data_IF_953851270015
#
_entry.id   IF_953851270015
#
_cell.length_a   1.000
_cell.length_b   1.000
_cell.length_c   1.000
_cell.angle_alpha   90.00
_cell.angle_beta   90.00
_cell.angle_gamma   90.00
#
_symmetry.space_group_name_H-M   'P 1'
#
loop_
_entity.id
_entity.type
_entity.pdbx_description
1 polymer ?
#
# COMPACT_ATOMS: atom_id res chain seq x y z
N UNK A 1 37.41 79.97 -27.97
CA UNK A 1 39.03 79.90 -27.75
C UNK A 1 39.26 78.14 -27.21
N UNK A 2 39.76 77.51 -28.55
CA UNK A 2 39.92 76.23 -28.24
C UNK A 2 41.48 75.65 -27.24
N UNK A 3 40.86 75.00 -26.29
CA UNK A 3 42.12 74.77 -25.40
C UNK A 3 42.70 73.21 -25.90
N UNK A 4 43.89 73.57 -26.51
CA UNK A 4 45.16 72.67 -27.44
C UNK A 4 45.12 71.71 -26.15
N UNK A 5 44.53 70.64 -25.97
CA UNK A 5 44.87 69.96 -24.80
C UNK A 5 46.49 69.13 -25.82
N UNK A 6 47.54 69.11 -24.99
CA UNK A 6 48.72 68.58 -25.48
C UNK A 6 48.40 67.18 -25.48
N UNK A 7 49.32 66.54 -26.57
CA UNK A 7 49.45 65.38 -26.77
C UNK A 7 49.43 64.40 -25.56
N UNK A 8 48.75 62.97 -25.18
CA UNK A 8 49.75 62.23 -24.15
C UNK A 8 51.24 61.97 -24.15
N UNK A 9 51.17 62.12 -23.34
CA UNK A 9 53.34 61.80 -22.96
C UNK A 9 53.40 60.49 -23.78
N UNK A 10 53.11 60.02 -23.96
CA UNK A 10 53.57 58.83 -25.00
C UNK A 10 53.44 58.95 -26.06
N UNK A 11 52.70 60.17 -26.42
CA UNK A 11 52.64 60.72 -28.27
C UNK A 11 53.90 61.56 -28.24
N UNK A 12 53.73 62.67 -27.09
CA UNK A 12 55.02 63.38 -26.93
C UNK A 12 56.35 63.13 -26.78
N UNK A 13 56.75 61.89 -25.88
CA UNK A 13 57.95 61.53 -25.98
C UNK A 13 58.30 60.52 -27.51
N UNK A 14 56.73 59.57 -28.23
CA UNK A 14 57.41 59.16 -29.10
C UNK A 14 57.53 59.75 -30.67
N UNK A 15 57.22 61.28 -30.64
CA UNK A 15 57.60 62.61 -31.45
C UNK A 15 58.79 62.73 -31.25
N UNK A 16 59.24 63.25 -30.08
CA UNK A 16 60.62 63.33 -29.49
C UNK A 16 61.95 62.28 -29.56
N UNK A 17 61.45 61.39 -29.72
CA UNK A 17 62.43 60.25 -30.42
C UNK A 17 62.35 59.96 -31.78
N UNK A 18 61.22 60.35 -32.52
CA UNK A 18 61.68 60.37 -33.96
C UNK A 18 62.08 61.50 -34.35
N UNK A 19 62.19 62.80 -33.97
CA UNK A 19 62.68 63.89 -34.42
C UNK A 19 64.34 63.86 -34.69
N UNK A 20 65.18 64.30 -35.85
CA UNK A 20 66.28 64.03 -36.36
C UNK A 20 67.47 65.26 -35.45
N UNK A 21 66.84 66.07 -35.26
CA UNK A 21 67.90 67.35 -34.41
C UNK A 21 68.60 66.58 -33.50
N UNK A 22 68.00 65.69 -32.55
CA UNK A 22 68.91 64.99 -31.32
C UNK A 22 69.56 63.51 -31.04
N UNK A 23 69.24 62.82 -32.56
CA UNK A 23 70.15 61.35 -32.59
C UNK A 23 70.85 61.24 -32.40
N UNK A 24 72.38 62.19 -32.13
CA UNK A 24 73.52 62.20 -31.92
C UNK A 24 73.56 62.12 -30.53
N UNK A 25 72.68 62.33 -29.57
CA UNK A 25 72.84 62.90 -27.97
C UNK A 25 72.70 61.03 -27.61
N UNK A 26 73.72 60.44 -26.50
CA UNK A 26 73.87 59.77 -25.63
C UNK A 26 72.26 59.71 -24.77
N UNK A 27 71.66 60.65 -24.21
CA UNK A 27 70.85 60.72 -23.51
C UNK A 27 69.43 60.72 -24.59
N UNK A 28 69.53 60.59 -25.95
CA UNK A 28 68.12 60.04 -27.36
C UNK A 28 68.30 58.44 -27.25
N UNK A 29 69.18 58.17 -27.17
CA UNK A 29 70.02 56.60 -27.20
C UNK A 29 69.34 55.83 -25.33
N UNK A 30 70.15 56.25 -24.73
CA UNK A 30 69.36 55.82 -23.75
C UNK A 30 67.66 56.44 -23.20
N UNK A 31 67.27 57.18 -23.97
CA UNK A 31 65.48 57.40 -23.55
C UNK A 31 64.65 56.58 -24.35
N UNK A 32 65.64 56.25 -25.62
CA UNK A 32 64.97 55.14 -26.76
C UNK A 32 65.09 53.64 -26.19
N UNK A 33 65.93 53.21 -25.78
CA UNK A 33 66.52 51.80 -24.84
C UNK A 33 65.00 51.66 -24.01
N UNK A 34 64.76 52.72 -23.16
CA UNK A 34 63.61 52.96 -21.82
C UNK A 34 62.50 52.71 -22.61
N UNK A 35 62.34 53.69 -23.70
CA UNK A 35 61.00 53.90 -24.54
C UNK A 35 60.50 52.39 -24.84
N UNK A 36 61.47 51.81 -25.74
CA UNK A 36 61.20 50.57 -25.96
C UNK A 36 61.26 49.34 -24.86
N UNK A 37 61.63 49.66 -23.44
CA UNK A 37 61.40 48.73 -22.68
C UNK A 37 60.40 48.92 -21.88
N UNK A 38 59.85 49.87 -22.11
CA UNK A 38 58.16 50.50 -21.49
C UNK A 38 57.12 50.10 -22.53
N UNK A 39 57.73 50.16 -23.93
CA UNK A 39 56.26 49.64 -25.17
C UNK A 39 56.18 47.92 -25.28
N UNK A 40 57.52 47.58 -24.01
CA UNK A 40 57.64 45.90 -24.44
C UNK A 40 56.39 45.90 -22.55
N UNK A 41 56.91 46.60 -21.58
CA UNK A 41 56.55 45.81 -20.80
C UNK A 41 54.70 46.32 -20.85
N UNK A 42 54.32 47.03 -21.46
CA UNK A 42 52.89 47.25 -21.89
C UNK A 42 52.51 46.23 -22.35
N UNK A 43 53.01 45.68 -23.49
CA UNK A 43 52.71 44.60 -24.43
C UNK A 43 52.78 43.45 -23.66
N UNK A 44 53.21 43.20 -22.27
CA UNK A 44 53.23 42.17 -21.55
C UNK A 44 52.00 42.08 -21.06
N UNK A 45 51.76 43.06 -20.13
CA UNK A 45 50.55 43.32 -19.18
C UNK A 45 49.24 43.42 -20.11
N UNK A 46 49.40 44.08 -21.65
CA UNK A 46 48.11 43.69 -21.95
C UNK A 46 48.24 41.88 -22.55
N UNK A 47 49.03 41.13 -22.74
CA UNK A 47 49.16 39.87 -23.14
C UNK A 47 48.34 39.34 -21.86
N UNK A 48 48.64 39.52 -20.88
CA UNK A 48 48.61 38.98 -19.25
C UNK A 48 47.22 39.09 -19.69
N UNK A 49 46.55 40.35 -19.52
CA UNK A 49 45.48 40.81 -19.46
C UNK A 49 44.14 39.53 -20.42
N UNK A 50 45.26 39.72 -21.59
CA UNK A 50 43.92 39.19 -22.50
C UNK A 50 44.21 37.52 -22.12
N UNK A 51 44.94 37.07 -21.51
CA UNK A 51 44.86 35.53 -20.98
C UNK A 51 44.44 35.46 -19.74
N UNK A 52 43.95 36.03 -18.96
CA UNK A 52 43.23 36.40 -17.83
C UNK A 52 41.74 36.55 -18.09
N UNK A 53 41.23 37.10 -18.83
CA UNK A 53 40.01 37.40 -19.58
C UNK A 53 39.44 36.21 -20.48
N UNK A 54 40.40 35.59 -20.78
CA UNK A 54 39.77 34.50 -22.03
C UNK A 54 39.72 33.08 -21.20
N UNK A 55 41.44 32.96 -20.10
CA UNK A 55 40.59 31.83 -18.49
C UNK A 55 39.74 32.41 -18.01
N UNK A 56 38.96 33.72 -17.35
CA UNK A 56 37.90 34.12 -16.83
C UNK A 56 36.59 33.55 -17.29
N UNK A 57 36.81 33.44 -19.09
CA UNK A 57 35.37 32.98 -20.13
C UNK A 57 35.03 31.92 -20.02
N UNK A 58 36.26 31.15 -20.00
CA UNK A 58 36.45 29.71 -19.78
C UNK A 58 36.07 29.04 -18.80
N UNK A 59 36.30 29.81 -17.67
CA UNK A 59 36.03 28.86 -16.16
C UNK A 59 34.09 29.40 -16.06
N UNK A 60 34.01 30.35 -16.27
CA UNK A 60 32.60 30.70 -16.22
C UNK A 60 31.97 29.67 -17.65
N UNK A 61 32.29 29.58 -18.72
CA UNK A 61 31.75 28.33 -19.39
C UNK A 61 31.44 27.13 -18.95
N UNK A 62 32.52 26.44 -18.07
CA UNK A 62 33.00 25.49 -17.62
C UNK A 62 31.93 25.62 -16.27
N UNK A 63 31.71 26.07 -15.51
CA UNK A 63 30.90 26.14 -14.36
C UNK A 63 29.34 26.08 -14.78
N UNK A 64 28.90 27.12 -15.82
CA UNK A 64 27.61 26.71 -16.65
C UNK A 64 27.22 25.55 -17.27
N UNK A 65 27.91 25.08 -17.99
CA UNK A 65 27.70 23.82 -18.59
C UNK A 65 27.95 22.53 -17.62
N UNK A 66 28.75 22.74 -16.29
CA UNK A 66 28.48 21.68 -14.82
C UNK A 66 27.66 21.77 -14.81
N UNK A 67 26.72 23.04 -14.16
CA UNK A 67 25.25 23.72 -13.83
C UNK A 67 23.95 22.59 -14.16
N UNK A 68 24.08 22.96 -15.52
CA UNK A 68 23.23 22.52 -16.50
C UNK A 68 22.89 20.92 -16.55
N UNK A 69 24.76 20.14 -16.45
CA UNK A 69 24.39 18.60 -16.50
C UNK A 69 24.25 18.31 -15.45
N UNK A 70 24.34 19.02 -13.97
CA UNK A 70 23.52 18.78 -12.96
C UNK A 70 22.04 18.91 -12.83
N UNK A 71 21.56 20.31 -12.77
CA UNK A 71 20.35 20.19 -13.31
C UNK A 71 19.75 19.22 -14.11
N UNK A 72 20.37 18.82 -15.22
CA UNK A 72 19.78 17.75 -16.13
C UNK A 72 19.32 15.99 -15.40
N UNK A 73 20.77 15.79 -14.06
CA UNK A 73 20.81 14.57 -14.11
C UNK A 73 19.37 14.82 -12.35
N UNK A 74 19.71 15.72 -11.85
CA UNK A 74 18.41 16.30 -10.85
C UNK A 74 17.22 15.76 -11.46
N UNK A 75 16.67 16.28 -12.29
CA UNK A 75 15.23 15.99 -13.21
C UNK A 75 14.98 14.57 -13.89
N UNK A 76 16.32 14.14 -13.70
CA UNK A 76 16.27 12.39 -14.51
C UNK A 76 16.25 11.42 -12.97
N UNK A 77 16.53 11.96 -11.70
CA UNK A 77 16.41 11.45 -10.41
C UNK A 77 15.09 11.66 -9.92
N UNK A 78 14.47 12.97 -10.09
CA UNK A 78 13.34 13.41 -10.19
C UNK A 78 12.14 12.57 -10.36
N UNK A 79 12.50 12.42 -12.43
CA UNK A 79 11.20 11.43 -13.10
C UNK A 79 11.35 10.13 -12.39
N UNK A 80 13.11 9.29 -11.90
CA UNK A 80 12.64 7.91 -11.47
C UNK A 80 12.02 7.92 -10.06
N UNK A 81 12.62 8.71 -9.38
CA UNK A 81 11.86 8.54 -8.06
C UNK A 81 9.83 8.75 -8.09
N UNK A 82 9.10 9.53 -8.83
CA UNK A 82 8.30 9.79 -9.31
C UNK A 82 7.35 8.21 -10.18
N UNK A 83 8.65 7.60 -10.24
CA UNK A 83 8.02 6.55 -11.18
C UNK A 83 8.05 5.38 -9.89
N UNK A 84 9.16 5.50 -9.56
CA UNK A 84 9.18 4.76 -7.95
C UNK A 84 7.79 4.77 -7.19
N UNK A 85 7.57 5.38 -6.83
CA UNK A 85 6.62 6.16 -5.71
C UNK A 85 5.31 5.73 -6.93
N UNK A 86 4.67 5.41 -7.66
CA UNK A 86 3.74 5.14 -8.05
C UNK A 86 3.73 3.61 -8.42
N UNK A 87 4.67 3.26 -8.90
CA UNK A 87 5.25 1.80 -8.81
C UNK A 87 4.88 1.10 -7.24
N UNK A 88 5.36 1.91 -6.78
CA UNK A 88 4.89 1.62 -4.66
C UNK A 88 3.65 1.30 -4.32
N UNK A 89 2.73 2.13 -4.96
CA UNK A 89 1.67 2.18 -5.03
C UNK A 89 0.78 1.67 -5.12
N UNK A 90 0.73 0.94 -6.79
CA UNK A 90 0.47 0.10 -7.02
C UNK A 90 0.57 -1.40 -6.65
N UNK A 91 1.77 -1.56 -6.26
CA UNK A 91 2.16 -2.86 -5.72
C UNK A 91 1.59 -3.09 -4.45
N UNK A 92 1.28 -1.98 -3.33
CA UNK A 92 0.31 -1.94 -2.10
C UNK A 92 -1.21 -2.44 -2.34
N UNK A 93 -1.37 -1.48 -2.96
CA UNK A 93 -3.14 -1.46 -3.99
C UNK A 93 -3.58 -3.40 -4.83
N UNK A 94 -2.62 -3.73 -5.14
CA UNK A 94 -2.54 -5.12 -5.64
C UNK A 94 -2.52 -5.78 -4.79
N UNK A 95 -1.43 -5.67 -3.93
CA UNK A 95 -1.48 -6.93 -2.64
C UNK A 95 -2.85 -6.84 -1.69
N UNK A 96 -3.28 -5.72 -1.30
CA UNK A 96 -4.03 -5.95 -0.80
C UNK A 96 -5.61 -6.56 -1.04
N UNK A 97 -5.73 -5.97 -2.67
CA UNK A 97 -7.18 -6.76 -3.67
C UNK A 97 -6.45 -8.20 -3.59
N UNK A 98 -5.72 -8.36 -3.65
CA UNK A 98 -4.77 -10.04 -3.67
C UNK A 98 -5.22 -10.83 -2.26
N UNK A 99 -5.05 -9.70 -1.09
CA UNK A 99 -5.54 -10.11 0.00
C UNK A 99 -6.62 -10.25 0.56
N UNK A 100 -7.65 -9.64 0.08
CA UNK A 100 -9.02 -9.63 -0.24
C UNK A 100 -9.52 -10.97 -0.66
N UNK A 101 -9.44 -10.68 -1.81
CA UNK A 101 -9.68 -11.47 -2.98
C UNK A 101 -9.10 -13.22 -2.12
N UNK A 102 -8.24 -12.86 -1.53
CA UNK A 102 -7.88 -14.70 -0.90
C UNK A 102 -8.29 -14.89 0.14
N UNK A 103 -8.88 -13.88 1.11
CA UNK A 103 -9.45 -13.60 2.31
C UNK A 103 -11.21 -14.50 2.66
N UNK A 104 -11.82 -13.66 1.32
CA UNK A 104 -13.31 -13.51 1.54
C UNK A 104 -13.82 -14.22 0.31
N UNK A 105 -15.12 -14.79 0.40
CA UNK A 105 -15.97 -14.97 -0.61
C UNK A 105 -16.40 -14.38 -1.64
N UNK A 106 -16.26 -14.44 -2.95
CA UNK A 106 -16.57 -13.76 -4.08
C UNK A 106 -18.25 -13.04 -3.84
N UNK A 107 -19.15 -14.37 -3.23
CA UNK A 107 -20.48 -13.94 -3.42
C UNK A 107 -20.86 -13.70 -2.35
N UNK A 108 -20.54 -14.05 -1.09
CA UNK A 108 -21.58 -13.43 0.36
C UNK A 108 -20.71 -11.86 0.64
N UNK A 109 -19.08 -12.31 0.06
CA UNK A 109 -18.49 -11.14 1.21
C UNK A 109 -18.09 -11.31 2.29
N UNK A 110 -18.45 -12.44 2.76
CA UNK A 110 -17.91 -12.84 4.14
C UNK A 110 -16.89 -13.62 3.93
N UNK A 111 -15.87 -13.69 5.34
CA UNK A 111 -14.28 -14.32 5.59
C UNK A 111 -15.06 -15.71 4.69
N UNK A 112 -13.63 -16.22 3.89
CA UNK A 112 -13.74 -17.43 3.32
C UNK A 112 -12.93 -18.65 4.86
N UNK A 113 -13.11 -19.85 4.31
CA UNK A 113 -12.79 -21.04 5.03
C UNK A 113 -11.17 -20.76 5.04
N UNK A 114 -10.23 -20.12 4.47
CA UNK A 114 -8.60 -19.72 4.55
C UNK A 114 -8.73 -19.37 5.62
N UNK A 115 -9.64 -17.72 5.69
CA UNK A 115 -9.73 -17.44 7.04
C UNK A 115 -9.99 -17.58 8.21
N UNK A 116 -10.79 -18.43 8.00
CA UNK A 116 -11.95 -18.89 9.19
C UNK A 116 -10.67 -19.82 10.27
N UNK A 117 -10.06 -20.49 9.07
CA UNK A 117 -8.93 -21.51 9.70
C UNK A 117 -7.55 -20.70 10.08
N UNK A 118 -7.30 -19.89 9.50
CA UNK A 118 -6.44 -18.55 10.09
C UNK A 118 -6.57 -18.08 12.05
N UNK A 119 -7.80 -17.82 11.72
CA UNK A 119 -8.08 -16.95 13.35
C UNK A 119 -8.49 -18.18 14.18
N UNK A 120 -8.89 -19.55 13.46
CA UNK A 120 -9.42 -20.96 14.61
C UNK A 120 -8.13 -21.14 15.22
N UNK A 121 -6.65 -20.89 14.53
CA UNK A 121 -5.43 -21.32 14.79
C UNK A 121 -5.19 -20.49 15.70
N UNK A 122 -5.31 -18.66 15.72
CA UNK A 122 -4.88 -18.14 16.44
C UNK A 122 -5.75 -18.29 17.93
N UNK A 123 -6.87 -18.72 17.97
CA UNK A 123 -7.86 -18.41 19.17
C UNK A 123 -7.58 -19.58 19.84
N UNK A 124 -7.33 -20.72 18.74
CA UNK A 124 -6.88 -21.84 19.74
C UNK A 124 -5.08 -21.63 20.62
N UNK A 125 -4.24 -20.76 19.82
CA UNK A 125 -3.36 -20.57 20.56
C UNK A 125 -3.59 -19.44 21.95
N UNK A 126 -4.38 -18.51 21.86
CA UNK A 126 -4.91 -17.63 22.80
C UNK A 126 -5.80 -18.80 23.71
N UNK A 127 -6.43 -19.67 23.65
CA UNK A 127 -6.65 -20.79 24.47
C UNK A 127 -5.89 -20.81 25.49
N UNK A 128 -4.79 -21.28 24.70
CA UNK A 128 -3.24 -22.55 25.45
C UNK A 128 -2.72 -21.74 26.22
N UNK A 129 -2.68 -20.57 25.97
CA UNK A 129 -1.73 -19.09 26.75
C UNK A 129 -2.63 -18.71 27.93
N UNK A 130 -3.84 -18.63 27.81
CA UNK A 130 -4.57 -17.34 28.77
C UNK A 130 -5.89 -17.97 29.24
N UNK A 131 -6.29 -19.82 28.89
CA UNK A 131 -7.52 -20.03 29.25
C UNK A 131 -8.85 -19.56 28.95
N UNK A 132 -8.99 -18.66 27.97
CA UNK A 132 -9.99 -17.53 27.57
C UNK A 132 -10.87 -18.80 26.60
N UNK A 133 -12.02 -19.26 27.17
CA UNK A 133 -12.97 -19.90 26.01
C UNK A 133 -13.51 -19.24 24.82
N UNK A 134 -13.27 -20.25 23.99
CA UNK A 134 -14.30 -20.06 22.27
C UNK A 134 -14.98 -21.33 22.22
N UNK A 135 -16.02 -20.81 21.82
CA UNK A 135 -17.14 -21.15 20.50
C UNK A 135 -17.30 -21.20 19.30
N UNK A 136 -17.16 -22.74 18.57
CA UNK A 136 -17.53 -22.31 17.02
C UNK A 136 -19.06 -22.97 16.88
N UNK A 137 -19.40 -22.71 15.36
CA UNK A 137 -20.76 -23.39 15.09
C UNK A 137 -20.97 -23.26 13.85
N UNK A 138 -20.81 -24.56 13.35
CA UNK A 138 -21.20 -24.74 11.91
C UNK A 138 -22.86 -24.93 11.60
N UNK A 139 -22.66 -24.22 10.76
CA UNK A 139 -24.40 -23.56 10.08
C UNK A 139 -24.49 -24.07 8.65
N UNK A 140 -25.75 -25.04 8.26
CA UNK A 140 -26.32 -24.87 6.81
C UNK A 140 -27.33 -25.11 6.97
N UNK A 141 -27.91 -24.46 5.25
CA UNK A 141 -28.99 -23.79 4.78
C UNK A 141 -29.87 -25.03 4.64
N UNK A 142 -31.21 -25.34 5.67
CA UNK A 142 -31.51 -26.39 5.42
C UNK A 142 -32.24 -26.10 3.45
N UNK A 143 -32.72 -27.67 3.09
CA UNK A 143 -33.06 -27.67 1.95
C UNK A 143 -32.60 -26.80 0.98
N UNK A 144 -31.24 -26.06 0.89
CA UNK A 144 -30.95 -25.34 -0.28
C UNK A 144 -30.91 -25.65 -1.42
N UNK A 145 -30.59 -26.96 -1.82
CA UNK A 145 -30.54 -27.77 -2.94
C UNK A 145 -31.87 -27.81 -3.54
N UNK A 146 -33.30 -28.11 -2.62
CA UNK A 146 -34.54 -27.75 -3.41
C UNK A 146 -34.84 -26.06 -4.05
N UNK A 147 -34.30 -25.20 -3.02
CA UNK A 147 -34.24 -23.90 -3.37
C UNK A 147 -33.68 -23.57 -4.80
N UNK A 148 -32.32 -24.55 -4.74
CA UNK A 148 -31.86 -24.31 -6.74
C UNK A 148 -32.47 -24.85 -7.49
N UNK A 149 -33.27 -26.25 -7.03
CA UNK A 149 -33.86 -27.09 -8.03
C UNK A 149 -34.70 -26.35 -8.48
N UNK A 150 -35.78 -25.77 -7.70
CA UNK A 150 -37.10 -24.77 -8.13
C UNK A 150 -36.94 -23.51 -8.44
N UNK A 151 -36.34 -22.64 -8.13
CA UNK A 151 -35.94 -21.53 -8.22
C UNK A 151 -35.00 -21.16 -9.09
N UNK A 152 -33.47 -22.08 -9.51
CA UNK A 152 -32.46 -21.40 -10.46
C UNK A 152 -31.37 -21.37 -9.13
N UNK A 153 -30.51 -21.24 -9.97
CA UNK A 153 -28.92 -21.05 -9.23
C UNK A 153 -28.60 -19.43 -8.45
N UNK A 154 -29.29 -18.61 -9.63
CA UNK A 154 -29.32 -17.26 -9.23
C UNK A 154 -29.83 -16.84 -8.06
N UNK A 155 -31.00 -17.52 -8.01
CA UNK A 155 -32.09 -17.13 -6.63
C UNK A 155 -31.23 -18.15 -5.07
N UNK A 156 -30.81 -19.05 -5.77
CA UNK A 156 -30.23 -19.95 -4.19
C UNK A 156 -28.60 -18.59 -4.36
N UNK A 157 -27.81 -18.07 -5.04
CA UNK A 157 -27.30 -17.01 -5.28
C UNK A 157 -27.26 -16.22 -3.92
N UNK A 158 -28.31 -15.11 -4.44
CA UNK A 158 -29.05 -14.04 -3.84
C UNK A 158 -29.19 -14.70 -2.35
N UNK A 159 -30.05 -16.07 -1.98
CA UNK A 159 -30.23 -16.63 -0.89
C UNK A 159 -28.74 -16.47 0.09
N UNK A 160 -28.02 -17.14 -0.16
CA UNK A 160 -27.06 -17.51 0.64
C UNK A 160 -26.08 -15.77 0.59
N UNK A 161 -26.36 -14.59 -0.43
CA UNK A 161 -25.50 -13.40 -0.14
C UNK A 161 -26.38 -12.90 1.26
N UNK A 162 -28.39 -12.74 1.36
CA UNK A 162 -29.20 -12.32 2.18
C UNK A 162 -29.09 -13.11 3.82
N UNK A 163 -29.07 -14.70 3.22
CA UNK A 163 -28.70 -15.39 4.75
C UNK A 163 -26.93 -14.83 5.22
N UNK A 164 -26.01 -14.64 4.82
CA UNK A 164 -24.96 -14.17 4.79
C UNK A 164 -25.03 -12.92 5.68
N UNK A 165 -25.82 -12.24 5.24
CA UNK A 165 -25.74 -10.83 5.83
C UNK A 165 -26.64 -10.39 6.59
N UNK A 166 -27.56 -11.37 7.36
CA UNK A 166 -28.44 -11.56 8.20
C UNK A 166 -27.49 -12.26 9.69
N UNK A 167 -26.62 -12.98 9.11
CA UNK A 167 -25.82 -13.74 9.74
C UNK A 167 -24.82 -12.85 10.83
N UNK A 168 -24.16 -11.65 9.45
CA UNK A 168 -22.73 -11.21 10.04
C UNK A 168 -23.05 -9.89 11.32
N UNK A 169 -24.83 -9.18 10.45
CA UNK A 169 -25.32 -8.51 11.30
C UNK A 169 -25.67 -8.60 12.93
N UNK A 170 -26.10 -10.12 13.25
CA UNK A 170 -26.86 -10.52 14.38
C UNK A 170 -25.40 -10.60 15.35
N UNK A 171 -24.50 -10.77 14.75
CA UNK A 171 -22.53 -10.77 15.59
C UNK A 171 -22.03 -10.10 15.97
N UNK A 172 -20.99 -10.18 17.17
CA UNK A 172 -20.79 -9.04 17.58
C UNK A 172 -19.38 -8.51 16.68
N UNK A 173 -18.63 -7.04 17.01
CA UNK A 173 -17.49 -7.12 15.94
C UNK A 173 -16.29 -7.76 16.42
N UNK A 174 -16.17 -8.30 17.40
CA UNK A 174 -15.34 -9.20 17.86
C UNK A 174 -15.37 -10.79 17.59
N UNK A 175 -16.56 -11.08 16.80
CA UNK A 175 -17.39 -12.46 16.44
C UNK A 175 -16.80 -12.45 15.02
N UNK A 176 -16.81 -14.05 14.77
CA UNK A 176 -16.70 -13.89 13.12
C UNK A 176 -17.16 -15.06 12.35
N UNK A 177 -18.47 -14.32 11.67
CA UNK A 177 -18.44 -15.66 10.35
C UNK A 177 -18.09 -15.20 9.43
N UNK A 178 -18.30 -16.69 8.84
CA UNK A 178 -17.65 -16.79 7.49
C UNK A 178 -18.15 -18.11 6.85
N UNK A 179 -17.94 -17.66 4.78
CA UNK A 179 -18.69 -19.02 4.21
C UNK A 179 -17.67 -19.93 4.09
N UNK A 180 -18.01 -21.25 4.67
CA UNK A 180 -16.91 -22.67 4.70
C UNK A 180 -17.23 -23.31 3.89
N UNK A 181 -18.09 -23.52 3.30
CA UNK A 181 -18.62 -24.65 1.56
C UNK A 181 -19.49 -23.97 1.26
N UNK A 182 -20.27 -24.86 0.08
CA UNK A 182 -21.19 -24.24 -0.93
C UNK A 182 -22.98 -23.72 -0.08
N UNK A 183 -23.13 -24.41 0.87
CA UNK A 183 -24.43 -23.76 1.27
C UNK A 183 -23.94 -23.36 3.13
N UNK A 184 -23.07 -23.82 3.42
CA UNK A 184 -22.24 -23.92 4.77
C UNK A 184 -21.60 -22.52 5.49
N UNK A 185 -21.81 -22.56 6.81
CA UNK A 185 -21.33 -21.15 7.07
C UNK A 185 -20.95 -21.74 8.23
N UNK A 186 -19.24 -20.88 9.34
CA UNK A 186 -18.81 -20.91 10.17
C UNK A 186 -18.96 -20.07 10.74
N UNK A 187 -19.16 -20.07 12.75
CA UNK A 187 -19.49 -18.69 13.39
C UNK A 187 -18.17 -19.13 14.57
N UNK A 188 -17.58 -18.41 14.74
CA UNK A 188 -16.46 -18.42 15.64
C UNK A 188 -16.36 -17.07 16.63
N UNK A 189 -16.87 -17.88 17.98
CA UNK A 189 -17.30 -16.62 18.97
C UNK A 189 -16.09 -16.41 20.05
N UNK A 190 -15.04 -15.98 20.16
CA UNK A 190 -13.61 -15.69 20.95
C UNK A 190 -14.76 -15.27 22.45
N UNK A 191 -14.11 -15.93 23.56
CA UNK A 191 -14.26 -15.51 24.82
C UNK A 191 -15.78 -15.82 25.50
N UNK A 192 -16.50 -17.10 24.31
CA UNK A 192 -17.63 -17.41 24.71
C UNK A 192 -17.67 -18.98 25.00
N UNK A 193 -17.77 -18.81 25.92
CA UNK A 193 -18.72 -20.55 26.89
C UNK A 193 -19.56 -21.28 25.84
N UNK A 194 -20.23 -22.37 26.16
CA UNK A 194 -21.09 -23.19 25.00
C UNK A 194 -22.51 -22.43 25.74
N UNK A 195 -22.70 -22.53 26.77
CA UNK A 195 -23.81 -21.45 27.31
C UNK A 195 -24.37 -20.57 26.81
N UNK A 196 -23.47 -19.26 26.68
CA UNK A 196 -23.48 -17.95 26.05
C UNK A 196 -23.83 -17.82 24.79
N UNK A 197 -23.47 -18.80 23.68
CA UNK A 197 -23.10 -19.37 22.19
C UNK A 197 -23.99 -19.64 21.87
N UNK A 198 -24.87 -20.84 22.52
CA UNK A 198 -26.35 -21.51 22.38
C UNK A 198 -27.34 -20.19 22.35
N UNK A 199 -27.04 -19.04 22.77
CA UNK A 199 -28.02 -17.86 22.71
C UNK A 199 -28.21 -17.30 21.71
N UNK A 200 -26.13 -17.02 21.60
CA UNK A 200 -26.18 -16.50 20.23
C UNK A 200 -26.82 -16.94 18.86
N UNK A 201 -26.34 -18.15 18.95
CA UNK A 201 -26.66 -19.00 17.63
C UNK A 201 -28.24 -19.31 17.41
N UNK A 202 -29.28 -19.48 18.49
CA UNK A 202 -30.73 -19.17 18.81
C UNK A 202 -31.45 -18.15 17.93
N UNK A 203 -30.66 -16.86 18.73
CA UNK A 203 -30.91 -15.52 17.85
C UNK A 203 -30.42 -15.16 16.53
N UNK A 204 -29.87 -16.23 16.31
CA UNK A 204 -29.09 -16.38 14.51
C UNK A 204 -30.12 -17.09 14.00
N UNK A 205 -30.51 -18.27 14.29
CA UNK A 205 -31.53 -19.05 14.09
C UNK A 205 -32.84 -18.40 13.26
N UNK A 206 -33.42 -17.72 15.07
CA UNK A 206 -34.67 -16.97 14.29
C UNK A 206 -34.48 -15.85 13.79
N UNK A 207 -33.29 -15.18 13.79
CA UNK A 207 -33.33 -13.98 12.31
C UNK A 207 -33.39 -14.66 10.98
N UNK A 208 -32.56 -15.86 10.92
CA UNK A 208 -32.95 -16.12 9.37
C UNK A 208 -34.15 -16.99 9.11
N UNK A 209 -35.00 -17.41 10.24
CA UNK A 209 -36.33 -18.16 9.83
C UNK A 209 -37.14 -16.79 9.59
N UNK A 210 -36.97 -15.78 10.12
CA UNK A 210 -38.23 -14.31 9.79
C UNK A 210 -37.50 -13.73 8.12
N UNK A 211 -35.92 -13.95 8.15
CA UNK A 211 -35.72 -13.79 6.83
C UNK A 211 -37.03 -14.43 5.17
N UNK A 212 -36.98 -13.63 4.56
CA UNK A 212 -37.84 -13.67 3.13
C UNK A 212 -37.06 -12.93 2.30
N UNK A 213 -36.78 -13.75 1.75
CA UNK A 213 -36.02 -13.31 0.20
C UNK A 213 -37.13 -13.17 -1.02
N UNK A 214 -36.93 -11.91 -1.48
CA UNK A 214 -38.33 -11.57 -2.30
C UNK A 214 -37.43 -12.21 -4.00
N UNK A 215 -38.39 -12.73 -4.98
CA UNK A 215 -37.87 -13.37 -5.87
C UNK A 215 -38.81 -12.79 -7.15
N UNK A 216 -39.25 -11.83 -7.49
CA UNK A 216 -40.22 -11.74 -8.31
C UNK A 216 -41.55 -11.03 -7.61
N UNK A 217 -42.49 -12.33 -8.06
CA UNK A 217 -43.52 -11.88 -7.49
C UNK A 217 -43.75 -13.13 -6.06
N UNK A 218 -42.57 -13.95 -5.99
CA UNK A 218 -42.82 -15.16 -4.82
C UNK A 218 -42.08 -14.38 -3.78
N UNK A 219 -41.84 -15.13 -2.77
CA UNK A 219 -41.11 -15.27 -1.59
C UNK A 219 -40.23 -16.55 -1.29
N UNK A 220 -39.22 -16.64 -0.87
CA UNK A 220 -38.83 -17.80 -0.36
C UNK A 220 -38.37 -17.53 1.05
N UNK A 221 -38.63 -18.31 1.78
CA UNK A 221 -38.68 -18.38 3.30
C UNK A 221 -37.35 -19.89 3.68
N UNK A 222 -36.47 -19.73 4.30
CA UNK A 222 -35.30 -20.20 4.60
C UNK A 222 -35.31 -20.49 6.38
N UNK A 223 -34.76 -21.66 6.44
CA UNK A 223 -34.09 -22.15 7.72
C UNK A 223 -32.86 -22.61 7.98
N UNK A 224 -31.98 -22.48 8.99
CA UNK A 224 -30.59 -23.01 9.63
C UNK A 224 -30.64 -24.51 10.54
N UNK A 225 -29.74 -24.96 10.22
CA UNK A 225 -29.41 -25.95 11.28
C UNK A 225 -28.59 -25.73 11.49
N UNK A 226 -27.62 -25.57 12.94
CA UNK A 226 -26.92 -25.54 13.75
C UNK A 226 -26.26 -25.85 14.62
N UNK A 227 -25.07 -26.73 14.76
CA UNK A 227 -24.40 -27.68 15.30
C UNK A 227 -23.14 -26.69 15.89
N UNK A 228 -23.00 -26.64 17.74
CA UNK A 228 -22.45 -25.53 18.12
C UNK A 228 -21.12 -26.80 18.89
N UNK A 229 -19.92 -26.47 19.34
CA UNK A 229 -18.90 -26.99 19.86
C UNK A 229 -18.43 -25.83 20.06
N UNK A 230 -17.97 -25.96 22.49
CA UNK A 230 -17.21 -25.41 22.62
C UNK A 230 -15.29 -25.97 22.70
N UNK A 231 -14.61 -24.76 22.19
CA UNK A 231 -13.26 -25.74 22.13
C UNK A 231 -12.66 -25.81 23.73
N UNK A 232 -12.04 -27.16 23.70
CA UNK A 232 -11.73 -27.97 25.22
C UNK A 232 -9.79 -27.96 25.26
N UNK A 233 -9.74 -28.40 26.35
CA UNK A 233 -8.36 -28.55 26.14
C UNK A 233 -7.81 -29.68 26.25
N UNK A 234 -6.53 -29.88 25.21
CA UNK A 234 -5.99 -30.78 24.68
C UNK A 234 -6.78 -31.05 22.82
N UNK A 235 -7.72 -30.50 22.35
CA UNK A 235 -8.28 -30.60 21.41
C UNK A 235 -7.00 -29.58 20.49
N UNK A 236 -7.15 -29.84 19.08
CA UNK A 236 -7.19 -29.22 18.02
C UNK A 236 -8.74 -28.46 17.60
N UNK A 237 -7.90 -27.49 17.02
CA UNK A 237 -9.02 -26.72 16.23
C UNK A 237 -10.07 -27.81 15.13
N UNK A 238 -9.46 -28.67 14.65
CA UNK A 238 -10.08 -29.61 13.53
C UNK A 238 -10.62 -30.26 14.68
N UNK A 239 -10.66 -31.13 15.90
CA UNK A 239 -11.46 -31.73 16.75
C UNK A 239 -12.88 -30.57 16.87
N UNK A 240 -12.48 -29.54 17.31
CA UNK A 240 -13.95 -28.47 17.87
C UNK A 240 -14.40 -28.56 16.60
N UNK A 241 -14.19 -28.47 15.17
CA UNK A 241 -14.70 -28.73 14.03
C UNK A 241 -15.43 -29.28 13.65
N UNK A 242 -15.01 -31.29 14.16
CA UNK A 242 -15.46 -32.27 13.65
C UNK A 242 -16.57 -32.60 14.99
N UNK A 243 -16.65 -31.74 15.79
CA UNK A 243 -17.62 -32.00 17.06
C UNK A 243 -18.73 -31.09 16.69
N UNK A 244 -18.69 -30.00 16.34
CA UNK A 244 -19.66 -29.33 15.70
C UNK A 244 -20.50 -29.77 14.22
N UNK A 245 -19.59 -30.28 13.46
CA UNK A 245 -20.57 -30.85 12.45
C UNK A 245 -21.23 -32.06 12.93
N UNK A 246 -20.51 -33.04 13.69
CA UNK A 246 -21.27 -33.85 14.85
C UNK A 246 -22.59 -33.38 14.65
N UNK A 247 -22.37 -32.42 15.84
CA UNK A 247 -23.71 -31.81 16.28
C UNK A 247 -25.04 -30.97 15.36
N UNK A 248 -24.22 -30.66 14.01
CA UNK A 248 -24.86 -29.76 12.82
C UNK A 248 -25.69 -31.13 12.47
N UNK A 249 -25.06 -32.17 11.87
CA UNK A 249 -26.11 -33.49 11.92
C UNK A 249 -27.10 -34.28 12.74
N UNK A 250 -26.37 -33.98 14.32
CA UNK A 250 -27.54 -34.26 14.67
C UNK A 250 -29.06 -32.88 14.79
N UNK A 251 -28.45 -31.96 14.89
CA UNK A 251 -29.53 -30.83 14.59
C UNK A 251 -30.33 -31.35 13.09
N UNK A 252 -29.74 -31.21 12.21
CA UNK A 252 -30.83 -32.26 10.68
C UNK A 252 -31.60 -33.50 10.64
N UNK A 253 -30.70 -34.11 11.76
CA UNK A 253 -31.41 -35.34 12.04
C UNK A 253 -32.76 -35.42 12.87
N UNK A 254 -32.95 -34.29 13.77
CA UNK A 254 -33.93 -34.20 14.50
C UNK A 254 -35.40 -33.06 14.01
N UNK A 255 -35.04 -33.00 12.60
CA UNK A 255 -36.38 -32.46 11.48
C UNK A 255 -35.42 -30.73 11.79
N UNK A 256 -34.33 -30.52 11.63
CA UNK A 256 -34.19 -29.05 10.86
C UNK A 256 -34.34 -27.93 11.83
N UNK A 257 -34.10 -26.84 11.18
CA UNK A 257 -34.39 -25.11 11.93
C UNK A 257 -34.18 -25.43 13.19
N UNK A 258 -33.03 -25.67 13.78
CA UNK A 258 -32.72 -26.12 15.13
C UNK A 258 -30.95 -26.05 15.40
N UNK A 259 -30.62 -25.35 16.58
CA UNK A 259 -29.08 -25.53 16.88
C UNK A 259 -29.38 -27.37 17.77
N UNK A 260 -28.16 -27.56 17.89
CA UNK A 260 -27.72 -28.78 18.98
C UNK A 260 -26.09 -28.49 18.87
N UNK A 261 -25.90 -28.75 20.31
CA UNK A 261 -24.61 -29.11 21.18
C UNK A 261 -24.20 -30.02 21.02
N UNK A 262 -22.27 -30.28 20.51
CA UNK A 262 -21.70 -31.27 21.10
C UNK A 262 -21.78 -31.64 22.24
N UNK A 263 -21.71 -33.17 22.31
CA UNK A 263 -21.70 -33.16 24.06
C UNK A 263 -19.98 -33.16 24.22
N UNK A 264 -19.77 -32.47 25.87
CA UNK A 264 -18.64 -31.98 26.40
C UNK A 264 -18.35 -33.50 27.43
N UNK A 265 -17.62 -34.94 26.54
CA UNK A 265 -17.68 -35.78 27.31
C UNK A 265 -15.65 -35.04 28.37
N UNK A 266 -16.35 -34.94 29.86
CA UNK A 266 -15.43 -34.48 30.59
C UNK A 266 -14.70 -35.53 30.49
N UNK A 267 -12.65 -35.10 29.99
CA UNK A 267 -11.93 -36.32 30.32
C UNK A 267 -11.23 -36.17 31.83
N UNK A 268 -12.18 -37.02 32.64
CA UNK A 268 -11.69 -37.47 34.27
C UNK A 268 -10.11 -38.15 33.97
#
# INVERSE_FOLDING_TARGET
MAQTKSPPLETRISQLLADSEHQDTSLHQTLSELWDAHQELVRRLERIARISDAYQSLAKQKEQSLAERVNKQLRQLEKVARISDRYQQMMRDLNLALQEASTHDALTGLPNRRLLVERLKEESERFRRYTRPFSIAMIDIDHFKLINDHFGHEIGDNVLVEVARVLDAEIREHDLCGRWGGEEFLVLLPETDQGTASQVLERLRQAVERLTVRVNTASVSVTISVGLAEHLAGNSYSDTINRADGALLAAKRSGRNRASSAVTEDVL
#
